data_IF_519473870847
#
_entry.id   IF_519473870847
#
_cell.length_a   1.000
_cell.length_b   1.000
_cell.length_c   1.000
_cell.angle_alpha   90.00
_cell.angle_beta   90.00
_cell.angle_gamma   90.00
#
_symmetry.space_group_name_H-M   'P 1'
#
loop_
_entity.id
_entity.type
_entity.pdbx_description
1 polymer ?
#
# COMPACT_ATOMS: atom_id res chain seq x y z
N UNK A 1 13.12 -27.56 -3.43
CA UNK A 1 14.26 -26.53 -4.67
C UNK A 1 13.30 -26.38 -5.59
N UNK A 2 13.11 -27.42 -6.46
CA UNK A 2 12.29 -26.90 -7.47
C UNK A 2 11.09 -25.96 -7.55
N UNK A 3 10.23 -26.48 -6.48
CA UNK A 3 9.52 -25.27 -6.45
C UNK A 3 9.01 -23.87 -6.07
N UNK A 4 10.57 -24.12 -5.51
CA UNK A 4 10.92 -22.15 -5.06
C UNK A 4 11.50 -21.63 -5.99
N UNK A 5 12.02 -22.28 -6.44
CA UNK A 5 12.85 -21.73 -7.62
C UNK A 5 11.23 -21.35 -9.00
N UNK A 6 10.52 -22.10 -9.25
CA UNK A 6 9.55 -21.98 -9.90
C UNK A 6 8.62 -20.85 -9.53
N UNK A 7 8.52 -20.54 -8.05
CA UNK A 7 7.75 -19.70 -7.58
C UNK A 7 8.50 -17.91 -8.04
N UNK A 8 9.79 -17.72 -7.56
CA UNK A 8 10.65 -16.58 -7.78
C UNK A 8 10.20 -16.31 -9.14
N UNK A 9 10.69 -17.17 -10.02
CA UNK A 9 10.31 -17.33 -12.06
C UNK A 9 9.12 -16.78 -11.92
N UNK A 10 7.91 -17.43 -11.84
CA UNK A 10 6.74 -16.64 -11.21
C UNK A 10 6.52 -15.67 -10.94
N UNK A 11 7.03 -14.86 -10.19
CA UNK A 11 6.91 -13.38 -9.50
C UNK A 11 7.94 -12.40 -10.62
N UNK A 12 8.77 -13.23 -10.88
CA UNK A 12 9.81 -12.14 -12.11
C UNK A 12 8.64 -11.80 -13.36
N UNK A 13 8.01 -12.92 -13.43
CA UNK A 13 7.61 -12.75 -15.06
C UNK A 13 6.18 -11.61 -15.26
N UNK A 14 5.14 -12.15 -13.61
CA UNK A 14 4.22 -11.19 -13.20
C UNK A 14 5.20 -9.65 -13.20
N UNK A 15 5.48 -9.73 -12.65
CA UNK A 15 6.07 -8.29 -12.15
C UNK A 15 6.47 -7.22 -13.76
N UNK A 16 7.42 -8.20 -14.58
CA UNK A 16 8.30 -7.78 -15.80
C UNK A 16 7.06 -7.38 -16.83
N UNK A 17 5.62 -8.14 -16.35
CA UNK A 17 4.32 -7.65 -17.10
C UNK A 17 3.97 -6.76 -16.57
N UNK A 18 4.02 -6.62 -15.43
CA UNK A 18 3.17 -5.19 -14.77
C UNK A 18 4.14 -3.64 -15.56
N UNK A 19 5.25 -4.06 -15.13
CA UNK A 19 6.40 -3.11 -15.79
C UNK A 19 5.66 -2.96 -17.04
N UNK A 20 5.97 -3.59 -17.88
CA UNK A 20 5.36 -3.55 -19.27
C UNK A 20 3.72 -2.90 -19.74
N UNK A 21 3.14 -3.35 -19.25
CA UNK A 21 1.60 -2.78 -18.91
C UNK A 21 1.73 -1.51 -18.25
N UNK A 22 2.33 -1.25 -17.55
CA UNK A 22 2.33 0.49 -16.75
C UNK A 22 3.26 1.40 -18.05
N UNK A 23 4.36 1.37 -18.35
CA UNK A 23 5.44 1.97 -19.11
C UNK A 23 5.65 1.55 -20.75
N UNK A 24 5.15 0.58 -21.16
CA UNK A 24 5.67 -0.19 -22.20
C UNK A 24 6.46 -1.18 -22.28
N UNK A 25 6.67 -1.10 -23.89
CA UNK A 25 7.92 -2.55 -24.03
C UNK A 25 9.21 -1.85 -23.65
N UNK A 26 9.11 -0.82 -23.79
CA UNK A 26 10.99 0.40 -23.46
C UNK A 26 10.71 0.89 -22.34
N UNK A 27 10.46 0.80 -21.17
CA UNK A 27 10.45 1.02 -19.49
C UNK A 27 11.74 2.36 -19.50
N UNK A 28 11.65 3.52 -19.48
CA UNK A 28 12.35 4.96 -18.99
C UNK A 28 13.41 4.29 -17.60
N UNK A 29 14.10 4.56 -17.34
CA UNK A 29 14.75 4.34 -16.21
C UNK A 29 14.40 4.83 -14.87
N UNK A 30 13.52 6.16 -15.29
CA UNK A 30 12.71 6.07 -14.13
C UNK A 30 11.24 6.88 -15.16
N UNK A 31 10.01 6.78 -14.29
CA UNK A 31 8.67 6.99 -14.55
C UNK A 31 7.75 7.97 -13.41
N UNK A 32 7.70 9.04 -13.65
CA UNK A 32 6.70 9.59 -12.88
C UNK A 32 5.37 10.07 -12.91
N UNK A 33 4.76 9.57 -11.92
CA UNK A 33 2.45 9.93 -12.05
C UNK A 33 2.23 10.80 -11.35
N UNK A 34 1.64 11.66 -11.38
CA UNK A 34 0.91 12.78 -11.03
C UNK A 34 -0.47 12.46 -11.20
N UNK A 35 -1.52 12.84 -10.07
CA UNK A 35 -2.39 13.21 -9.74
C UNK A 35 -3.46 11.41 -9.78
N UNK A 36 -4.37 11.71 -9.37
CA UNK A 36 -4.94 10.97 -8.93
C UNK A 36 -5.43 9.46 -10.10
N UNK A 37 -5.77 9.81 -10.95
CA UNK A 37 -6.28 8.52 -11.76
C UNK A 37 -4.90 8.24 -12.58
N UNK A 38 -4.07 9.19 -12.53
CA UNK A 38 -3.07 8.53 -13.32
C UNK A 38 -2.15 7.44 -12.32
N UNK A 39 -2.16 7.95 -11.39
CA UNK A 39 -0.85 6.96 -10.11
C UNK A 39 -2.04 5.61 -10.17
N UNK A 40 -3.23 5.93 -9.93
CA UNK A 40 -3.95 4.57 -9.70
C UNK A 40 -3.73 3.63 -11.18
N UNK A 41 -4.39 3.79 -12.42
CA UNK A 41 -3.84 3.58 -13.20
C UNK A 41 -2.12 2.38 -13.16
N UNK A 42 -1.63 3.23 -13.28
CA UNK A 42 -0.08 2.96 -13.27
C UNK A 42 0.64 1.83 -12.14
N UNK A 43 -0.05 1.93 -11.26
CA UNK A 43 -0.16 1.13 -9.75
C UNK A 43 -0.57 -0.07 -10.09
N UNK A 44 -2.31 0.03 -10.62
CA UNK A 44 -3.00 -1.04 -10.71
C UNK A 44 -2.65 -2.28 -11.35
N UNK A 45 -1.44 -2.47 -12.50
CA UNK A 45 -0.92 -3.55 -12.89
C UNK A 45 0.16 -4.52 -11.51
N UNK A 46 0.29 -3.89 -10.81
CA UNK A 46 1.36 -4.35 -9.49
C UNK A 46 0.87 -4.89 -8.88
N UNK A 47 -0.76 -4.74 -8.54
CA UNK A 47 -1.81 -5.26 -7.51
C UNK A 47 -1.92 -6.88 -7.81
N UNK A 48 -2.19 -7.62 -7.00
CA UNK A 48 -2.85 -8.57 -6.72
C UNK A 48 -1.70 -10.11 -5.92
N UNK A 49 -1.92 -11.36 -5.97
CA UNK A 49 -1.12 -12.56 -5.78
C UNK A 49 0.14 -12.66 -5.99
N UNK A 50 1.22 -13.09 -5.17
CA UNK A 50 2.24 -12.93 -5.24
C UNK A 50 3.22 -12.33 -6.46
N UNK A 51 2.40 -10.86 -6.03
CA UNK A 51 3.06 -9.67 -7.48
C UNK A 51 4.17 -8.76 -6.38
N UNK A 52 3.64 -7.96 -5.78
CA UNK A 52 4.36 -6.87 -4.73
C UNK A 52 4.21 -7.43 -3.34
N UNK A 53 5.22 -7.19 -2.55
CA UNK A 53 4.96 -6.77 -1.25
C UNK A 53 5.48 -5.18 -0.96
N UNK A 54 4.31 -4.35 -0.47
CA UNK A 54 4.71 -3.63 -0.17
C UNK A 54 4.96 -3.01 1.62
N UNK A 55 5.99 -2.40 1.94
CA UNK A 55 6.56 -1.85 2.66
C UNK A 55 5.64 -0.29 3.28
N UNK A 56 5.47 -0.73 4.69
CA UNK A 56 4.62 0.58 4.54
C UNK A 56 5.72 1.57 5.76
N UNK A 57 5.20 2.92 5.92
CA UNK A 57 5.49 4.13 6.14
C UNK A 57 6.08 3.78 7.70
N UNK A 58 5.52 2.98 8.92
CA UNK A 58 5.74 2.95 9.73
C UNK A 58 6.33 1.52 10.09
N UNK A 59 7.14 0.71 9.09
CA UNK A 59 7.38 -1.00 9.27
C UNK A 59 6.29 -1.58 9.17
N UNK A 60 6.95 -2.44 8.68
CA UNK A 60 6.31 -3.88 8.02
C UNK A 60 6.00 -3.84 6.59
N UNK A 61 4.64 -5.00 6.11
CA UNK A 61 4.35 -4.65 5.08
C UNK A 61 3.15 -5.63 4.62
N UNK A 62 2.51 -5.31 3.60
CA UNK A 62 1.32 -6.16 3.21
C UNK A 62 1.54 -6.53 1.69
N UNK A 63 0.49 -7.44 1.29
CA UNK A 63 0.54 -7.68 -0.80
C UNK A 63 -0.98 -7.30 -0.69
N UNK A 64 -0.51 -5.96 -1.81
CA UNK A 64 -1.36 -4.95 -2.08
C UNK A 64 -2.14 -5.94 -3.08
N UNK A 65 -3.68 -6.28 -3.25
CA UNK A 65 -4.25 -7.00 -3.88
C UNK A 65 -5.28 -6.36 -5.15
N UNK A 66 -5.85 -4.70 -4.85
CA UNK A 66 -6.34 -4.57 -5.69
C UNK A 66 -6.49 -2.70 -5.09
N UNK A 67 -6.63 -1.96 -6.25
CA UNK A 67 -7.10 -0.62 -5.54
C UNK A 67 -8.26 -0.15 -6.42
N UNK A 68 -8.99 0.79 -5.66
CA UNK A 68 -10.07 1.93 -6.02
C UNK A 68 -10.02 3.37 -5.97
N UNK A 69 -10.69 4.18 -6.32
CA UNK A 69 -10.88 5.49 -5.16
C UNK A 69 -11.74 5.37 -3.69
N UNK A 70 -11.10 5.74 -2.96
CA UNK A 70 -11.67 5.94 -1.52
C UNK A 70 -12.85 6.60 -1.52
N UNK A 71 -14.20 6.91 -0.73
CA UNK A 71 -14.89 7.89 -0.64
C UNK A 71 -14.50 9.38 -0.01
N UNK A 72 -13.31 8.96 0.77
CA UNK A 72 -12.63 10.03 0.93
C UNK A 72 -12.08 11.07 -0.63
N UNK A 73 -12.51 12.28 -0.66
CA UNK A 73 -11.88 12.76 -1.49
C UNK A 73 -10.56 13.04 -1.95
N UNK A 74 -9.75 12.50 -2.88
CA UNK A 74 -8.54 11.97 -3.36
C UNK A 74 -7.75 11.71 -2.91
N UNK A 75 -8.33 10.04 -1.98
CA UNK A 75 -7.81 9.31 -1.23
C UNK A 75 -7.82 7.98 -2.37
N UNK A 76 -6.66 7.05 -1.92
CA UNK A 76 -7.32 5.84 -2.91
C UNK A 76 -7.08 4.65 -1.60
N UNK A 77 -8.39 3.78 -2.08
CA UNK A 77 -8.43 2.60 -1.18
C UNK A 77 -7.62 1.29 -1.58
N UNK A 78 -6.60 0.28 -1.04
CA UNK A 78 -5.68 -0.59 -1.64
C UNK A 78 -6.63 -1.59 -0.94
N UNK A 79 -6.59 -2.66 -1.41
CA UNK A 79 -7.23 -3.95 -0.43
C UNK A 79 -6.00 -4.95 -0.08
N UNK A 80 -6.02 -4.82 0.89
CA UNK A 80 -4.99 -5.77 1.39
C UNK A 80 -5.19 -7.78 1.97
N UNK A 81 -6.29 -7.77 2.42
CA UNK A 81 -7.06 -8.73 3.41
C UNK A 81 -9.00 -8.18 2.79
N UNK A 82 -9.57 -9.52 2.84
CA UNK A 82 -10.82 -9.62 2.75
C UNK A 82 -11.55 -8.83 4.24
N UNK A 83 -11.90 -7.62 4.00
CA UNK A 83 -12.39 -6.58 5.04
C UNK A 83 -11.58 -5.76 5.43
N UNK A 84 -10.21 -5.86 4.86
CA UNK A 84 -9.30 -5.15 6.24
C UNK A 84 -8.51 -3.94 4.06
N UNK A 85 -8.88 -2.74 4.54
CA UNK A 85 -8.15 -2.04 3.65
C UNK A 85 -6.87 -0.72 4.15
N UNK A 86 -6.07 -0.28 3.00
CA UNK A 86 -5.34 0.62 3.03
C UNK A 86 -5.40 2.08 2.85
N UNK A 87 -5.97 2.91 3.28
CA UNK A 87 -6.12 4.19 2.83
C UNK A 87 -5.26 5.46 2.63
N UNK A 88 -5.33 5.55 1.47
CA UNK A 88 -3.76 6.89 1.82
C UNK A 88 -4.92 8.12 -0.14
N UNK A 89 -3.87 9.08 0.39
CA UNK A 89 -3.41 10.41 -0.26
C UNK A 89 -2.65 10.18 -1.17
N UNK A 90 -2.61 9.68 -2.38
CA UNK A 90 -1.43 9.55 -3.20
C UNK A 90 -0.97 11.44 -3.50
N UNK A 91 0.58 11.23 -3.61
CA UNK A 91 0.99 12.93 -4.26
C UNK A 91 1.61 12.58 -5.53
N UNK A 92 2.91 11.53 -5.31
CA UNK A 92 3.16 11.07 -6.96
C UNK A 92 3.50 9.50 -6.64
N UNK A 93 3.41 8.99 -7.49
CA UNK A 93 4.11 7.93 -7.68
C UNK A 93 5.69 7.50 -8.77
N UNK A 94 6.56 7.11 -8.39
CA UNK A 94 7.82 6.69 -8.87
C UNK A 94 7.96 5.35 -9.12
N UNK A 95 8.41 4.88 -10.55
CA UNK A 95 8.80 3.60 -11.22
C UNK A 95 10.50 3.97 -11.22
N UNK A 96 11.21 3.29 -10.49
CA UNK A 96 12.39 3.16 -10.91
C UNK A 96 12.92 1.96 -11.61
N UNK A 97 13.02 1.67 -13.11
CA UNK A 97 13.39 0.69 -13.42
C UNK A 97 14.75 -0.01 -14.00
N UNK A 98 15.22 -1.48 -13.45
CA UNK A 98 16.91 -1.50 -13.55
C UNK A 98 16.75 -2.73 -14.61
N UNK A 99 17.52 -2.00 -15.95
CA UNK A 99 17.06 -3.14 -17.35
C UNK A 99 17.70 -4.43 -17.34
N UNK A 100 18.68 -4.27 -16.66
CA UNK A 100 19.74 -5.67 -16.73
C UNK A 100 19.08 -6.33 -15.10
N UNK A 101 18.07 -6.67 -14.32
CA UNK A 101 17.46 -7.16 -13.23
C UNK A 101 16.07 -6.21 -12.73
N UNK A 102 15.49 -6.43 -14.36
CA UNK A 102 13.89 -5.86 -13.96
C UNK A 102 12.84 -6.25 -12.48
N UNK A 103 12.94 -7.55 -11.87
CA UNK A 103 12.86 -7.96 -10.54
C UNK A 103 13.13 -7.04 -9.59
N UNK A 104 13.97 -5.83 -9.46
CA UNK A 104 14.68 -5.63 -8.75
C UNK A 104 14.23 -3.91 -9.03
N UNK A 105 13.60 -3.33 -9.82
CA UNK A 105 12.67 -2.50 -10.20
C UNK A 105 11.56 -2.16 -8.93
N UNK A 106 10.97 -1.19 -8.52
CA UNK A 106 10.36 -0.28 -7.58
C UNK A 106 9.41 0.72 -7.96
N UNK A 107 8.27 0.52 -6.87
CA UNK A 107 7.41 1.75 -6.79
C UNK A 107 7.70 2.58 -5.77
N UNK A 108 7.77 4.13 -6.04
CA UNK A 108 7.52 4.74 -4.81
C UNK A 108 6.72 5.20 -4.91
N UNK A 109 5.21 5.35 -4.17
CA UNK A 109 4.02 5.73 -3.89
C UNK A 109 4.67 7.15 -2.66
N UNK A 110 4.83 8.09 -2.73
CA UNK A 110 4.89 9.30 -2.07
C UNK A 110 3.24 9.57 -1.53
N UNK A 111 2.93 10.24 -0.52
CA UNK A 111 1.71 10.16 0.39
C UNK A 111 1.57 11.65 0.48
N UNK A 112 0.26 12.46 0.15
CA UNK A 112 0.11 14.05 0.31
C UNK A 112 -0.08 13.83 2.25
N UNK A 113 -0.65 14.63 2.83
CA UNK A 113 -1.33 14.53 4.37
C UNK A 113 -2.92 14.48 4.13
N UNK A 114 -3.11 13.68 5.65
CA UNK A 114 -4.39 13.60 5.59
C UNK A 114 -5.16 14.09 7.09
N UNK A 115 -5.51 14.87 7.04
CA UNK A 115 -5.83 15.18 8.11
C UNK A 115 -6.21 14.80 9.52
N UNK A 116 -5.80 13.80 10.46
CA UNK A 116 -6.19 13.02 11.20
C UNK A 116 -7.79 13.45 12.22
N UNK A 117 -8.46 11.78 12.63
CA UNK A 117 -9.40 12.53 13.19
C UNK A 117 -9.16 13.31 14.62
N UNK A 118 -9.75 14.06 14.87
CA UNK A 118 -9.54 15.17 16.39
C UNK A 118 -9.05 14.55 17.63
N UNK A 119 -10.03 13.33 17.82
CA UNK A 119 -9.80 12.41 18.92
C UNK A 119 -8.04 11.84 18.66
N UNK A 120 -8.48 10.82 17.63
CA UNK A 120 -6.98 10.28 17.83
C UNK A 120 -5.79 11.40 17.54
N UNK A 121 -5.99 12.48 17.27
CA UNK A 121 -4.84 13.52 16.67
C UNK A 121 -4.11 14.15 18.31
N UNK A 122 -5.24 13.88 19.36
CA UNK A 122 -5.35 14.55 20.89
C UNK A 122 -4.33 13.01 21.11
N UNK A 123 -4.83 11.84 21.21
CA UNK A 123 -4.11 11.28 21.63
C UNK A 123 -3.45 9.93 21.08
N UNK A 124 -2.32 10.50 19.83
CA UNK A 124 -1.90 10.00 18.72
C UNK A 124 -0.71 11.17 18.09
N UNK A 125 -0.33 12.43 18.74
CA UNK A 125 -0.07 13.28 18.07
C UNK A 125 1.39 13.14 17.11
N UNK A 126 1.80 12.24 16.95
CA UNK A 126 3.02 12.01 16.29
C UNK A 126 2.57 10.97 15.40
N UNK A 127 1.57 10.17 15.37
CA UNK A 127 0.97 8.86 15.17
C UNK A 127 1.54 9.70 12.94
N UNK A 128 1.76 8.36 12.21
CA UNK A 128 1.78 8.05 10.50
C UNK A 128 0.48 7.69 10.48
N UNK A 129 -0.49 7.00 10.98
CA UNK A 129 -1.30 6.35 10.55
C UNK A 129 -2.86 6.37 11.68
N UNK A 130 -4.13 6.27 11.11
CA UNK A 130 -4.90 6.32 12.71
C UNK A 130 -5.53 4.74 11.95
N UNK A 131 -6.44 4.02 12.82
CA UNK A 131 -6.61 2.81 12.54
C UNK A 131 -8.43 2.91 12.92
N UNK A 132 -9.37 2.87 11.64
CA UNK A 132 -10.54 3.17 11.51
C UNK A 132 -11.49 2.27 10.99
N UNK A 133 -13.12 1.84 11.85
CA UNK A 133 -13.85 1.25 11.21
C UNK A 133 -14.57 1.95 10.12
N UNK A 134 -14.80 1.17 8.76
CA UNK A 134 -15.68 2.19 7.95
C UNK A 134 -16.70 1.25 7.25
N UNK A 135 -17.80 2.30 7.91
CA UNK A 135 -19.15 2.12 8.01
C UNK A 135 -20.62 2.86 7.74
N UNK A 136 -21.14 3.32 6.83
CA UNK A 136 -20.97 3.14 5.27
C UNK A 136 -19.59 3.43 4.38
N UNK A 137 -19.39 2.87 3.42
CA UNK A 137 -18.26 3.94 2.76
C UNK A 137 -18.33 5.37 3.09
N UNK A 138 -16.95 5.51 3.80
CA UNK A 138 -16.92 7.18 3.88
C UNK A 138 -17.26 7.65 5.06
N UNK A 139 -18.06 7.09 6.12
CA UNK A 139 -18.26 7.21 7.78
C UNK A 139 -17.27 6.28 8.05
N UNK A 140 -16.25 6.81 9.07
CA UNK A 140 -15.12 6.25 9.29
C UNK A 140 -15.41 6.43 11.18
N UNK A 141 -15.33 5.26 12.04
CA UNK A 141 -15.19 5.74 13.70
C UNK A 141 -14.73 5.08 13.89
N UNK A 142 -14.13 4.99 15.32
CA UNK A 142 -13.23 4.25 15.57
C UNK A 142 -13.18 2.54 15.54
N UNK A 143 -11.91 2.31 15.43
CA UNK A 143 -11.01 0.29 15.18
C UNK A 143 -12.49 -0.57 16.16
N UNK A 144 -12.73 0.36 18.05
CA UNK A 144 -13.17 -0.35 18.95
C UNK A 144 -14.42 -0.95 18.44
N UNK A 145 -15.19 -0.37 17.52
CA UNK A 145 -16.80 -0.99 17.39
C UNK A 145 -15.89 -2.35 16.44
N UNK A 146 -15.49 -2.72 16.19
CA UNK A 146 -14.71 -4.04 15.62
C UNK A 146 -14.91 -5.05 16.44
N UNK A 147 -14.01 -4.68 17.17
CA UNK A 147 -13.34 -5.15 18.64
C UNK A 147 -14.71 -5.62 19.37
N UNK A 148 -15.37 -4.91 19.57
CA UNK A 148 -16.65 -5.05 19.84
C UNK A 148 -17.33 -6.16 19.88
N UNK A 149 -17.79 -6.44 18.51
CA UNK A 149 -18.21 -6.92 17.64
C UNK A 149 -19.89 -6.98 17.26
N UNK A 150 -20.26 -5.15 17.62
CA UNK A 150 -21.13 -4.67 17.12
C UNK A 150 -21.69 -3.13 17.23
N UNK A 151 -22.37 -2.53 16.39
CA UNK A 151 -22.41 -1.30 16.09
C UNK A 151 -23.19 -0.32 16.61
N UNK A 152 -24.60 -0.43 17.73
CA UNK A 152 -24.89 0.15 18.38
C UNK A 152 -25.81 -1.10 19.21
N UNK A 153 -26.76 0.05 20.03
CA UNK A 153 -27.69 -0.99 20.35
C UNK A 153 -29.03 -0.42 19.44
N UNK A 154 -30.31 -1.06 19.34
CA UNK A 154 -31.18 -0.55 18.94
C UNK A 154 -32.23 0.17 20.44
N UNK A 155 -33.51 0.51 19.94
CA UNK A 155 -34.15 1.24 21.20
C UNK A 155 -34.93 0.09 22.16
N UNK A 156 -34.50 -0.91 21.84
CA UNK A 156 -34.74 -2.13 23.14
C UNK A 156 -33.59 -2.34 23.77
N UNK A 157 -32.61 -2.00 23.58
CA UNK A 157 -31.46 -2.06 24.03
C UNK A 157 -30.85 -3.30 23.25
N UNK A 158 -30.77 -3.99 22.32
CA UNK A 158 -30.46 -4.87 21.55
C UNK A 158 -29.56 -4.70 20.55
N UNK A 159 -28.10 -5.64 20.78
CA UNK A 159 -26.73 -5.21 19.54
C UNK A 159 -27.45 -5.05 18.07
N UNK A 160 -27.22 -4.63 17.32
CA UNK A 160 -27.14 -4.10 16.32
C UNK A 160 -25.65 -4.78 15.50
N UNK A 161 -25.63 -5.96 14.80
CA UNK A 161 -25.01 -6.60 14.17
C UNK A 161 -24.23 -5.36 13.20
N UNK A 162 -22.78 -6.07 13.64
CA UNK A 162 -21.68 -5.11 11.97
C UNK A 162 -22.08 -5.57 10.98
N UNK A 163 -22.52 -4.63 10.09
CA UNK A 163 -22.60 -5.37 8.10
C UNK A 163 -21.44 -5.71 7.91
N UNK A 164 -21.85 -6.88 6.76
CA UNK A 164 -21.26 -7.52 6.00
C UNK A 164 -20.08 -6.70 4.81
N UNK A 165 -21.10 -5.55 4.59
CA UNK A 165 -19.86 -4.59 3.58
C UNK A 165 -18.92 -3.76 4.94
N UNK A 166 -18.66 -3.77 6.04
CA UNK A 166 -17.94 -2.91 6.80
C UNK A 166 -16.32 -2.74 6.95
N UNK A 167 -15.63 -2.57 6.85
CA UNK A 167 -14.48 -2.74 6.82
C UNK A 167 -13.77 -2.00 7.89
N UNK A 168 -12.59 -2.88 7.84
CA UNK A 168 -11.41 -1.80 8.95
C UNK A 168 -10.57 -1.83 8.32
N UNK A 169 -10.09 -0.23 8.01
CA UNK A 169 -9.64 0.28 6.95
C UNK A 169 -7.61 1.25 8.20
N UNK A 170 -6.93 1.17 7.70
CA UNK A 170 -5.85 2.14 8.21
C UNK A 170 -5.61 3.46 7.19
N UNK A 171 -6.31 4.51 7.67
CA UNK A 171 -5.62 5.63 6.98
C UNK A 171 -4.24 6.19 6.94
N UNK A 172 -3.53 6.19 6.50
CA UNK A 172 -1.85 6.78 6.25
C UNK A 172 -1.95 8.24 6.40
N UNK A 173 -1.58 8.89 7.26
CA UNK A 173 -1.92 10.15 6.95
C UNK A 173 -0.49 11.19 6.52
N UNK A 174 0.24 10.49 5.87
CA UNK A 174 1.58 10.74 5.07
C UNK A 174 2.31 9.94 5.11
N UNK A 175 3.45 9.87 4.17
CA UNK A 175 5.09 9.26 4.00
C UNK A 175 5.19 8.51 2.73
N UNK A 176 5.57 7.25 2.98
CA UNK A 176 5.78 6.59 1.65
C UNK A 176 5.89 5.03 1.62
N UNK A 177 4.68 4.80 0.97
CA UNK A 177 4.86 3.19 0.90
C UNK A 177 5.30 2.73 -0.75
N UNK A 178 6.28 1.89 -0.53
CA UNK A 178 7.45 1.18 -1.21
C UNK A 178 7.05 -0.30 -1.79
N UNK A 179 6.64 -0.32 -2.61
CA UNK A 179 6.28 -1.77 -3.45
C UNK A 179 7.81 -2.02 -4.35
N UNK A 180 8.16 -3.06 -4.15
CA UNK A 180 9.16 -4.07 -4.55
C UNK A 180 8.40 -5.48 -5.10
N UNK A 181 8.93 -6.44 -5.85
CA UNK A 181 8.67 -7.69 -6.43
C UNK A 181 8.56 -8.40 -5.11
N UNK A 182 7.91 -9.76 -5.18
CA UNK A 182 8.45 -10.19 -3.59
C UNK A 182 9.76 -10.93 -3.93
N UNK A 183 9.99 -11.42 -4.92
CA UNK A 183 11.53 -12.00 -5.54
C UNK A 183 12.47 -10.70 -5.32
N UNK A 184 12.84 -9.29 -4.58
CA UNK A 184 13.48 -8.38 -4.81
C UNK A 184 14.21 -8.59 -3.47
N UNK A 185 15.75 -8.67 -3.61
CA UNK A 185 16.63 -8.32 -2.62
C UNK A 185 16.06 -7.34 -1.89
N UNK A 186 15.13 -6.44 -2.12
CA UNK A 186 15.00 -5.40 -1.06
C UNK A 186 14.17 -6.51 0.10
N UNK A 187 12.88 -7.23 -0.02
CA UNK A 187 12.26 -7.64 0.33
C UNK A 187 12.88 -9.11 0.84
N UNK A 188 13.80 -9.76 0.65
CA UNK A 188 14.05 -10.48 1.10
C UNK A 188 14.95 -10.44 2.32
N UNK A 189 16.03 -8.92 2.03
CA UNK A 189 16.02 -8.66 3.51
C UNK A 189 15.53 -8.38 4.15
N UNK A 190 15.15 -8.72 5.66
CA UNK A 190 13.96 -9.06 6.66
C UNK A 190 15.18 -7.38 7.55
N UNK A 191 15.51 -6.83 7.11
CA UNK A 191 16.04 -5.38 7.87
C UNK A 191 15.28 -4.51 7.13
N UNK A 192 15.21 -4.57 6.05
CA UNK A 192 14.41 -3.53 5.13
C UNK A 192 12.76 -3.19 5.79
N UNK A 193 11.90 -3.82 6.88
CA UNK A 193 11.16 -4.22 7.29
C UNK A 193 10.71 -3.05 8.69
N UNK A 194 11.63 -2.30 8.73
CA UNK A 194 12.35 -0.87 9.50
C UNK A 194 11.26 0.14 9.21
N UNK A 195 10.74 0.43 8.21
CA UNK A 195 9.97 1.50 7.34
C UNK A 195 11.56 2.86 6.97
N UNK A 196 12.41 2.16 7.05
CA UNK A 196 13.69 3.05 6.64
C UNK A 196 13.39 3.98 5.10
N UNK A 197 12.32 3.31 4.06
CA UNK A 197 12.33 4.16 2.87
C UNK A 197 11.90 5.15 2.99
N UNK A 198 10.99 5.40 4.20
CA UNK A 198 10.07 6.66 4.03
C UNK A 198 10.96 8.01 4.63
N UNK A 199 11.98 7.44 4.69
CA UNK A 199 12.83 8.81 4.78
C UNK A 199 13.93 9.21 3.90
N UNK A 200 14.31 8.26 2.63
CA UNK A 200 14.86 7.93 1.32
C UNK A 200 14.13 8.43 0.29
N UNK A 201 14.82 8.77 -0.58
CA UNK A 201 14.35 9.58 -2.12
C UNK A 201 14.71 8.23 -2.73
N UNK A 202 13.90 7.93 -3.88
CA UNK A 202 13.88 7.20 -5.08
C UNK A 202 15.16 6.51 -5.47
N UNK A 203 15.91 8.23 -5.52
CA UNK A 203 17.40 7.57 -6.40
C UNK A 203 17.93 6.92 -4.65
N UNK A 204 17.79 7.23 -3.61
CA UNK A 204 18.82 6.82 -2.33
C UNK A 204 18.21 5.53 -2.50
N UNK A 205 17.01 4.98 -2.39
CA UNK A 205 16.61 3.54 -2.51
C UNK A 205 17.12 2.89 -3.42
N UNK A 206 17.34 3.30 -4.98
CA UNK A 206 17.81 2.95 -6.39
C UNK A 206 19.04 2.59 -6.05
N UNK A 207 20.30 3.01 -5.75
CA UNK A 207 21.20 3.58 -5.03
C UNK A 207 21.72 2.29 -3.83
N UNK A 208 21.00 2.08 -2.84
CA UNK A 208 20.74 0.86 -1.57
C UNK A 208 20.74 -0.31 -2.09
N UNK A 209 19.94 -0.50 -3.72
CA UNK A 209 19.82 -2.04 -4.13
C UNK A 209 20.96 -2.12 -5.07
N UNK A 210 21.28 -1.16 -6.16
CA UNK A 210 22.27 -0.97 -6.70
C UNK A 210 24.23 -1.98 -6.13
N UNK A 211 24.21 -0.96 -5.04
CA UNK A 211 25.30 -1.46 -4.17
C UNK A 211 25.33 -2.65 -3.44
N UNK A 212 23.84 -3.62 -3.78
CA UNK A 212 24.15 -4.86 -3.39
C UNK A 212 23.33 -5.65 -4.35
N UNK A 213 23.93 -5.72 -5.45
CA UNK A 213 23.71 -6.53 -6.55
C UNK A 213 25.11 -6.94 -7.15
#
# INVERSE_FOLDING_TARGET
MQKHQEYWQDCFVAWNLAISKAVGSNPPDTSIWLGIDRIKNAIEPFLGENLNHAHLPSGGGFDFKSVQKSAEYGCLSFLVEDQMAEIVKPLSLTLEFFPTQPQESFLLLELDKITAQEEYAISNPDSLREDIFEFPPGNYQSRDVWERGYLTHDDYGHEVPIPKESKIATRWLGGKILFVSKGSIWNQNTGTYDGRHNKMTSSEIRRFIQDAL
#
